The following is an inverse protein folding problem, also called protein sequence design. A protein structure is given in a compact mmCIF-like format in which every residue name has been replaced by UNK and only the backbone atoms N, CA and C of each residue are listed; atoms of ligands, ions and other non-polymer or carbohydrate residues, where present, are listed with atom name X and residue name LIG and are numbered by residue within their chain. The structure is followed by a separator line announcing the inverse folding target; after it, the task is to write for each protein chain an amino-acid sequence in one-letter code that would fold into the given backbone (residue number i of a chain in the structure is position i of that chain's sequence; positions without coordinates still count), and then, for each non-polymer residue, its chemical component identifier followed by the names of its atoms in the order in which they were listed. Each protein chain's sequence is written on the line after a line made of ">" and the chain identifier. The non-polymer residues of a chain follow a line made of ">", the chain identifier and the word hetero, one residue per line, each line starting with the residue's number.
data_IF_039253391292
#
_entry.id   IF_039253391292
#
_cell.length_a   1.000
_cell.length_b   1.000
_cell.length_c   1.000
_cell.angle_alpha   90.00
_cell.angle_beta   90.00
_cell.angle_gamma   90.00
#
_symmetry.space_group_name_H-M   'P 1'
#
loop_
_entity.id
_entity.type
_entity.pdbx_description
1 polymer ?
#
# COMPACT_ATOMS: atom_id res chain seq x y z
N UNK A 1 -36.05 -29.58 16.10
CA UNK A 1 -36.57 -28.80 17.27
C UNK A 1 -35.94 -28.57 17.49
N UNK A 2 -35.81 -27.08 18.21
CA UNK A 2 -34.83 -26.23 19.09
C UNK A 2 -33.73 -26.39 18.68
N UNK A 3 -33.11 -25.07 18.39
CA UNK A 3 -31.54 -24.34 18.46
C UNK A 3 -31.32 -24.32 20.48
N UNK A 4 -29.87 -24.14 20.68
CA UNK A 4 -29.68 -22.82 21.55
C UNK A 4 -27.99 -23.35 21.56
N UNK A 5 -26.67 -22.40 21.01
CA UNK A 5 -25.79 -21.70 21.15
C UNK A 5 -26.13 -20.76 22.16
N UNK A 6 -25.29 -19.41 22.76
CA UNK A 6 -23.81 -19.84 22.77
C UNK A 6 -22.52 -19.98 24.47
N UNK A 7 -21.70 -19.85 24.12
CA UNK A 7 -20.74 -18.63 24.73
C UNK A 7 -19.58 -19.37 25.89
N UNK A 8 -18.30 -18.33 25.59
CA UNK A 8 -17.17 -18.79 26.54
C UNK A 8 -16.15 -19.78 26.70
N UNK A 9 -14.67 -19.51 26.00
CA UNK A 9 -13.85 -18.69 26.29
C UNK A 9 -13.49 -19.07 27.77
N UNK A 10 -12.25 -19.30 28.53
CA UNK A 10 -11.91 -19.53 29.91
C UNK A 10 -11.49 -20.58 30.81
N UNK A 11 -10.56 -21.56 30.76
CA UNK A 11 -9.86 -22.34 31.27
C UNK A 11 -8.77 -22.90 30.55
N UNK A 12 -7.87 -21.83 30.85
CA UNK A 12 -7.06 -21.52 31.54
C UNK A 12 -6.44 -22.57 32.19
N UNK A 13 -4.88 -23.02 32.43
CA UNK A 13 -4.08 -23.45 33.47
C UNK A 13 -3.78 -24.38 33.77
N UNK A 14 -4.04 -25.62 33.07
CA UNK A 14 -3.95 -27.17 34.24
C UNK A 14 -3.08 -28.03 33.44
N UNK A 15 -2.03 -27.43 32.39
CA UNK A 15 -0.80 -28.54 32.08
C UNK A 15 0.34 -28.10 32.72
N UNK A 16 0.26 -27.14 33.75
CA UNK A 16 2.19 -27.33 34.31
C UNK A 16 2.54 -28.12 35.33
N UNK A 17 2.59 -29.82 35.20
CA UNK A 17 2.88 -30.22 35.34
C UNK A 17 3.69 -31.58 34.96
N UNK A 18 5.46 -31.79 35.04
CA UNK A 18 5.52 -32.95 34.18
C UNK A 18 6.54 -32.86 32.67
N UNK A 19 7.27 -31.73 32.69
CA UNK A 19 8.47 -32.04 32.15
C UNK A 19 9.74 -31.35 32.58
N UNK A 20 10.34 -31.87 33.40
CA UNK A 20 11.93 -31.26 33.17
C UNK A 20 12.48 -31.21 31.76
N UNK A 21 12.31 -29.52 30.98
CA UNK A 21 12.77 -29.64 29.60
C UNK A 21 12.60 -28.23 29.34
N UNK A 22 13.84 -27.58 29.35
CA UNK A 22 14.18 -26.65 28.17
C UNK A 22 12.63 -25.38 28.02
N UNK A 23 12.38 -24.54 29.07
CA UNK A 23 11.23 -23.20 28.35
C UNK A 23 11.95 -23.52 26.38
N UNK A 24 11.31 -23.40 25.81
CA UNK A 24 11.76 -23.24 24.27
C UNK A 24 11.34 -21.90 24.40
N UNK A 25 12.49 -21.02 24.84
CA UNK A 25 12.59 -19.44 24.27
C UNK A 25 12.36 -19.00 23.30
N UNK A 26 11.25 -19.14 22.20
CA UNK A 26 10.80 -18.77 21.18
C UNK A 26 11.58 -17.37 20.98
N UNK A 27 12.69 -17.41 20.81
CA UNK A 27 13.14 -16.00 19.93
C UNK A 27 12.66 -15.26 18.97
N UNK A 28 10.74 -15.26 19.38
CA UNK A 28 10.55 -14.20 18.25
C UNK A 28 11.06 -13.13 18.02
N UNK A 29 12.05 -12.91 17.70
CA UNK A 29 12.81 -11.44 16.79
C UNK A 29 11.06 -10.47 15.93
N UNK A 30 10.78 -10.07 17.27
CA UNK A 30 9.46 -9.63 16.38
C UNK A 30 10.50 -7.66 16.44
N UNK A 31 11.13 -7.87 15.53
CA UNK A 31 11.35 -6.60 14.58
C UNK A 31 10.40 -5.67 14.43
N UNK A 32 9.39 -5.21 14.99
CA UNK A 32 8.95 -4.20 14.41
C UNK A 32 8.85 -3.83 12.88
N UNK A 33 8.32 -3.76 12.03
CA UNK A 33 9.03 -3.14 10.63
C UNK A 33 8.75 -1.70 10.69
N UNK A 34 9.81 -1.46 10.13
CA UNK A 34 10.07 0.25 10.02
C UNK A 34 8.73 0.66 8.79
N UNK A 35 8.31 2.28 9.31
CA UNK A 35 7.58 2.28 7.98
C UNK A 35 7.61 2.28 7.13
N UNK A 36 9.18 2.66 6.64
CA UNK A 36 10.06 2.32 5.37
C UNK A 36 9.27 0.79 4.45
N UNK A 37 9.92 -0.43 5.70
CA UNK A 37 9.74 -1.71 4.73
C UNK A 37 8.45 -2.03 5.05
N UNK A 38 7.18 -1.41 5.53
CA UNK A 38 6.24 -2.00 5.29
C UNK A 38 5.49 -1.06 4.03
N UNK A 39 5.70 0.02 3.48
CA UNK A 39 5.73 1.04 2.60
C UNK A 39 6.38 0.11 1.40
N UNK A 40 7.60 -0.60 1.61
CA UNK A 40 8.42 -1.04 0.42
C UNK A 40 7.46 -2.83 0.12
N UNK A 41 6.98 -2.87 1.07
CA UNK A 41 6.06 -4.49 0.89
C UNK A 41 5.23 -4.21 0.33
N UNK A 42 4.39 -3.11 1.08
CA UNK A 42 3.10 -2.58 0.40
C UNK A 42 3.38 -2.66 -1.57
N UNK A 43 4.55 -1.94 -1.92
CA UNK A 43 4.81 -2.06 -3.37
C UNK A 43 5.25 -2.63 -4.15
N UNK A 44 6.02 -3.62 -3.41
CA UNK A 44 6.47 -5.02 -3.89
C UNK A 44 5.51 -6.16 -4.30
N UNK A 45 3.94 -5.97 -3.01
CA UNK A 45 2.56 -6.67 -3.54
C UNK A 45 2.19 -6.32 -5.28
N UNK A 46 2.36 -4.96 -4.89
CA UNK A 46 1.81 -4.58 -6.11
C UNK A 46 2.09 -4.41 -7.33
N UNK A 47 3.70 -4.42 -7.36
CA UNK A 47 4.14 -4.65 -8.37
C UNK A 47 4.57 -6.18 -9.09
N UNK A 48 4.26 -7.11 -8.77
CA UNK A 48 4.02 -8.52 -9.20
C UNK A 48 2.61 -8.59 -9.54
N UNK A 49 2.03 -7.56 -9.23
CA UNK A 49 0.71 -7.70 -9.54
C UNK A 49 0.34 -6.93 -11.17
N UNK A 50 0.88 -6.20 -11.66
CA UNK A 50 1.25 -4.81 -12.89
C UNK A 50 2.47 -5.36 -13.26
N UNK A 51 2.30 -5.37 -14.56
CA UNK A 51 3.17 -5.53 -15.87
C UNK A 51 3.78 -4.42 -16.65
N UNK A 52 4.57 -4.48 -17.44
CA UNK A 52 5.10 -3.58 -18.61
C UNK A 52 5.56 -2.15 -17.97
N UNK A 53 5.36 -1.43 -18.35
CA UNK A 53 5.44 0.08 -18.28
C UNK A 53 4.92 0.67 -16.95
N UNK A 54 3.78 0.25 -16.27
CA UNK A 54 3.27 0.27 -14.78
C UNK A 54 4.57 0.01 -13.52
N UNK A 55 5.16 -1.44 -14.15
CA UNK A 55 5.86 -1.87 -13.95
C UNK A 55 7.79 -1.32 -12.64
N UNK A 56 7.88 -0.26 -13.78
CA UNK A 56 8.86 0.21 -14.21
C UNK A 56 8.57 1.28 -13.69
N UNK A 57 7.49 2.27 -13.37
CA UNK A 57 6.99 3.35 -12.92
C UNK A 57 7.22 2.86 -11.17
N UNK A 58 6.74 1.60 -10.74
CA UNK A 58 6.80 1.28 -9.48
C UNK A 58 8.27 1.45 -9.31
N UNK A 59 8.99 0.49 -10.13
CA UNK A 59 10.31 0.32 -9.55
C UNK A 59 11.03 1.79 -9.25
N UNK A 60 10.52 2.73 -9.88
CA UNK A 60 11.22 4.31 -9.19
C UNK A 60 10.22 4.62 -8.19
N UNK A 61 9.07 4.68 -7.37
CA UNK A 61 8.58 4.83 -6.46
C UNK A 61 9.32 3.95 -5.13
N UNK A 62 9.22 2.66 -5.42
CA UNK A 62 10.48 1.89 -4.79
C UNK A 62 12.12 2.52 -4.56
N UNK A 63 12.85 2.76 -5.70
CA UNK A 63 13.95 3.47 -5.83
C UNK A 63 13.70 4.87 -4.86
N UNK A 64 12.96 5.56 -5.24
CA UNK A 64 12.87 7.23 -4.18
C UNK A 64 12.18 6.11 -2.56
N UNK A 65 11.42 5.46 -2.50
CA UNK A 65 11.35 5.01 -0.83
C UNK A 65 12.33 4.44 -0.66
N UNK A 66 13.44 4.15 -0.65
CA UNK A 66 14.96 3.79 -0.01
C UNK A 66 15.42 4.83 0.01
N UNK A 67 15.35 5.83 -1.07
CA UNK A 67 16.36 7.23 -0.57
C UNK A 67 15.65 7.79 0.44
N UNK A 68 14.47 7.99 0.90
CA UNK A 68 13.58 8.74 2.17
C UNK A 68 14.22 8.41 3.41
N UNK A 69 14.48 10.03 3.38
CA UNK A 69 15.14 9.91 5.09
C UNK A 69 13.92 10.48 6.27
N UNK A 70 13.38 9.28 7.10
CA UNK A 70 12.43 9.39 7.56
C UNK A 70 12.83 9.87 8.95
N UNK A 71 13.94 10.17 9.48
CA UNK A 71 14.56 10.89 10.57
C UNK A 71 13.42 12.40 11.13
N UNK A 72 13.51 13.38 9.75
CA UNK A 72 12.46 14.33 10.17
C UNK A 72 11.26 13.99 10.29
N UNK A 73 10.30 14.50 10.98
CA UNK A 73 9.16 14.35 11.67
C UNK A 73 7.88 14.42 10.52
N UNK A 74 8.10 16.02 9.71
CA UNK A 74 7.16 16.53 9.35
C UNK A 74 7.46 15.92 7.42
N UNK A 75 8.34 15.70 7.19
CA UNK A 75 8.64 15.21 5.66
C UNK A 75 8.21 13.31 5.49
N UNK A 76 8.36 12.73 6.67
CA UNK A 76 8.05 11.19 7.36
C UNK A 76 6.65 11.24 7.16
N UNK A 77 5.46 12.11 7.86
CA UNK A 77 3.85 12.23 7.66
C UNK A 77 3.53 12.65 6.47
N UNK A 78 4.17 14.02 5.57
CA UNK A 78 3.86 14.17 4.74
C UNK A 78 3.87 13.12 3.34
N UNK A 79 5.22 12.33 3.66
CA UNK A 79 5.20 11.32 2.69
C UNK A 79 4.41 10.10 2.81
N UNK A 80 4.33 9.27 4.04
CA UNK A 80 3.25 8.61 4.47
C UNK A 80 1.85 8.94 4.09
N UNK A 81 1.34 10.47 4.46
CA UNK A 81 -0.09 10.54 3.82
C UNK A 81 0.24 11.02 2.40
N UNK A 82 1.06 11.31 2.03
CA UNK A 82 0.88 10.66 0.03
C UNK A 82 0.73 9.62 -0.60
N UNK A 83 1.57 8.63 -0.12
CA UNK A 83 1.53 6.85 -0.17
C UNK A 83 -0.26 6.41 0.37
N UNK A 84 -0.11 7.13 1.27
CA UNK A 84 -1.65 6.28 1.95
C UNK A 84 -3.19 6.87 0.98
N UNK A 85 -3.13 8.27 0.69
CA UNK A 85 -4.00 8.57 0.54
C UNK A 85 -4.30 8.73 -1.18
N UNK A 86 -2.97 8.70 -1.68
CA UNK A 86 -3.15 8.79 -3.18
C UNK A 86 -2.25 7.49 -3.71
N UNK A 87 -1.02 7.60 -3.92
CA UNK A 87 -0.37 6.18 -4.33
C UNK A 87 -0.73 4.84 -4.06
N UNK A 88 -1.30 4.52 -2.68
CA UNK A 88 -1.96 3.01 -2.82
C UNK A 88 -3.43 3.06 -3.25
N UNK A 89 -4.20 4.05 -3.34
CA UNK A 89 -5.43 3.80 -3.81
C UNK A 89 -5.33 3.41 -5.23
N UNK A 90 -4.49 4.44 -5.80
CA UNK A 90 -4.53 4.78 -7.17
C UNK A 90 -3.51 3.09 -7.87
N UNK A 91 -3.11 2.79 -7.26
CA UNK A 91 -2.58 1.62 -7.58
C UNK A 91 -3.73 -0.05 -7.41
N UNK A 92 -3.96 0.14 -6.63
CA UNK A 92 -4.90 -0.85 -6.14
C UNK A 92 -6.18 -0.87 -7.10
N UNK A 93 -6.42 0.57 -7.54
CA UNK A 93 -7.37 0.83 -8.54
C UNK A 93 -6.94 0.40 -9.66
N UNK A 94 -5.89 0.44 -9.93
CA UNK A 94 -4.70 0.02 -11.73
C UNK A 94 -5.19 -1.55 -11.58
N UNK A 95 -4.71 -2.06 -10.10
CA UNK A 95 -4.65 -3.56 -10.21
C UNK A 95 -5.84 -4.44 -10.46
N UNK A 96 -7.01 -3.65 -9.92
CA UNK A 96 -8.45 -4.04 -10.50
C UNK A 96 -8.81 -3.56 -11.56
N UNK A 97 -8.25 -2.42 -12.32
CA UNK A 97 -8.70 -2.32 -13.91
C UNK A 97 -7.92 -3.49 -14.76
N UNK A 98 -6.71 -3.82 -14.89
CA UNK A 98 -5.89 -4.08 -15.13
C UNK A 98 -6.36 -5.93 -15.09
N UNK A 99 -6.86 -6.10 -13.82
CA UNK A 99 -7.08 -7.68 -13.76
C UNK A 99 -8.60 -8.09 -14.58
N UNK A 100 -9.65 -7.40 -14.84
CA UNK A 100 -11.07 -7.11 -14.98
C UNK A 100 -11.64 -6.27 -16.14
N UNK A 101 -10.75 -5.82 -16.55
CA UNK A 101 -11.49 -5.09 -17.79
C UNK A 101 -12.76 -5.42 -18.46
N UNK A 102 -13.45 -4.57 -18.74
CA UNK A 102 -13.75 -3.50 -18.24
C UNK A 102 -14.36 -3.02 -16.87
N UNK A 103 -14.51 -3.40 -16.25
CA UNK A 103 -14.67 -3.35 -14.44
C UNK A 103 -13.94 -2.39 -13.86
N UNK A 104 -13.90 -1.77 -13.15
CA UNK A 104 -13.18 -0.82 -12.42
C UNK A 104 -12.44 0.58 -13.52
N UNK A 105 -12.70 0.33 -14.42
CA UNK A 105 -12.40 1.74 -15.56
C UNK A 105 -13.09 3.23 -14.64
N UNK A 106 -14.39 3.18 -14.36
CA UNK A 106 -14.55 4.38 -13.91
C UNK A 106 -14.42 4.60 -12.40
N UNK A 107 -14.00 4.03 -11.34
CA UNK A 107 -13.48 3.94 -10.48
C UNK A 107 -12.07 4.66 -10.44
N UNK A 108 -11.18 3.76 -11.10
CA UNK A 108 -9.97 4.30 -11.46
C UNK A 108 -10.42 6.07 -12.03
N UNK A 109 -10.77 5.96 -13.54
CA UNK A 109 -11.31 7.43 -13.89
C UNK A 109 -11.35 8.84 -12.85
N UNK A 110 -12.73 8.20 -11.92
CA UNK A 110 -12.82 9.24 -10.66
C UNK A 110 -12.06 9.78 -9.75
N UNK A 111 -10.88 8.39 -9.84
CA UNK A 111 -10.03 8.20 -8.83
C UNK A 111 -8.81 9.49 -9.27
N UNK A 112 -8.32 9.22 -10.40
CA UNK A 112 -7.43 10.32 -11.07
C UNK A 112 -7.79 11.73 -11.11
N UNK A 113 -8.69 11.59 -11.75
CA UNK A 113 -9.81 13.06 -11.55
C UNK A 113 -10.02 13.70 -10.32
N UNK A 114 -9.57 13.24 -9.23
CA UNK A 114 -9.44 13.56 -7.83
C UNK A 114 -7.55 13.71 -7.42
N UNK A 115 -7.16 12.93 -7.96
CA UNK A 115 -5.93 13.45 -7.98
C UNK A 115 -5.41 14.31 -8.88
N UNK A 116 -5.41 14.54 -10.30
CA UNK A 116 -5.58 15.98 -10.98
C UNK A 116 -5.73 16.92 -10.48
N UNK A 117 -7.06 16.85 -9.97
CA UNK A 117 -7.49 18.20 -9.10
C UNK A 117 -6.91 18.70 -7.68
N UNK A 118 -6.70 17.98 -7.16
CA UNK A 118 -6.02 18.48 -5.59
C UNK A 118 -4.94 18.44 -6.11
N UNK A 119 -4.01 17.60 -6.82
CA UNK A 119 -2.54 18.04 -6.97
C UNK A 119 -2.58 19.37 -8.34
N UNK A 120 -3.82 19.88 -8.21
CA UNK A 120 -3.66 21.51 -8.94
C UNK A 120 -3.14 21.41 -10.29
N UNK A 121 -3.69 19.98 -11.35
CA UNK A 121 -3.29 20.39 -12.46
C UNK A 121 -4.62 20.30 -13.46
N UNK A 122 -4.11 21.57 -14.39
CA UNK A 122 -5.72 21.90 -15.56
C UNK A 122 -6.24 20.67 -15.81
N UNK A 123 -7.50 20.29 -15.84
CA UNK A 123 -8.08 19.29 -16.64
C UNK A 123 -8.10 19.69 -18.22
N UNK A 124 -7.10 19.17 -19.22
CA UNK A 124 -7.43 18.86 -19.91
C UNK A 124 -7.66 17.69 -20.30
N UNK A 125 -8.76 17.58 -20.89
CA UNK A 125 -9.57 16.01 -21.12
C UNK A 125 -9.53 16.19 -23.17
N UNK A 126 -10.03 15.40 -23.58
CA UNK A 126 -9.81 13.64 -23.55
C UNK A 126 -8.57 13.22 -23.99
N UNK A 127 -7.28 13.18 -23.46
CA UNK A 127 -6.32 12.05 -23.71
C UNK A 127 -6.61 10.45 -23.03
N UNK A 128 -6.24 9.08 -23.50
CA UNK A 128 -6.80 8.10 -23.52
C UNK A 128 -6.76 7.90 -22.24
N UNK A 129 -7.54 6.59 -21.70
CA UNK A 129 -7.34 6.39 -20.21
C UNK A 129 -5.94 6.02 -19.74
N UNK A 130 -4.93 5.22 -20.62
CA UNK A 130 -3.66 4.70 -20.56
C UNK A 130 -2.79 6.30 -20.33
N UNK A 131 -3.09 7.60 -21.69
CA UNK A 131 -2.52 8.48 -21.33
C UNK A 131 -2.41 9.00 -19.87
N UNK A 132 -3.90 8.77 -19.26
CA UNK A 132 -4.29 9.65 -17.98
C UNK A 132 -3.29 9.09 -16.81
N UNK A 133 -3.37 7.53 -17.11
CA UNK A 133 -2.61 6.70 -15.81
C UNK A 133 -1.07 7.24 -15.74
N UNK A 134 -0.91 7.38 -17.13
CA UNK A 134 1.05 7.12 -17.48
C UNK A 134 0.92 8.67 -16.20
N UNK A 135 0.42 9.84 -16.69
CA UNK A 135 0.05 10.83 -16.52
C UNK A 135 -0.02 11.44 -14.91
N UNK A 136 -0.72 10.65 -13.90
CA UNK A 136 -0.92 10.64 -12.95
C UNK A 136 0.21 9.55 -12.27
N UNK A 137 0.53 8.57 -13.23
CA UNK A 137 2.11 8.51 -12.62
C UNK A 137 3.13 9.63 -11.96
N UNK A 138 3.38 10.04 -13.38
CA UNK A 138 4.41 10.86 -13.52
C UNK A 138 4.62 11.90 -12.61
N UNK A 139 3.10 12.67 -12.30
CA UNK A 139 2.49 13.45 -11.36
C UNK A 139 2.91 13.19 -9.54
N UNK A 140 2.69 12.12 -9.68
CA UNK A 140 2.48 11.18 -8.09
C UNK A 140 4.15 10.75 -7.92
N UNK A 141 4.92 10.57 -8.90
CA UNK A 141 6.60 10.59 -9.00
C UNK A 141 7.15 11.88 -8.64
N UNK A 142 6.79 13.09 -9.36
CA UNK A 142 7.25 14.32 -9.26
C UNK A 142 6.96 14.43 -7.54
N UNK A 143 5.71 14.71 -7.06
CA UNK A 143 5.68 15.27 -5.77
C UNK A 143 6.51 14.12 -4.99
N UNK A 144 6.59 12.65 -5.16
CA UNK A 144 7.25 11.99 -4.40
C UNK A 144 9.03 12.57 -4.20
N UNK A 145 9.45 12.76 -5.45
CA UNK A 145 11.04 13.78 -5.59
C UNK A 145 10.97 15.13 -5.02
N UNK A 146 9.89 15.46 -4.68
CA UNK A 146 10.01 16.72 -3.85
C UNK A 146 9.66 16.27 -2.58
N UNK A 147 9.87 15.31 -1.41
CA UNK A 147 9.65 14.86 -0.57
C UNK A 147 11.06 14.25 -0.30
N UNK A 148 11.47 14.34 -1.05
CA UNK A 148 13.31 13.46 -0.71
C UNK A 148 14.12 14.89 0.31
#
# INVERSE_FOLDING_TARGET
>A
MSCLEPEREEEFFYMTRYTEGLIPTYNFNYSIPTLKQEIEKKLLKLKNALGGDEERKLEQIISINSRVNFSSSEKAKSYRFLMDNYIFPFLKRLVVYRVNEPEGLKELSLLIDVIEKELSLCSKTPENIEDRIERTFDILISHLYQLL
#
